data_IF_746888613824
#
_entry.id   IF_746888613824
#
_cell.length_a   1.000
_cell.length_b   1.000
_cell.length_c   1.000
_cell.angle_alpha   90.00
_cell.angle_beta   90.00
_cell.angle_gamma   90.00
#
_symmetry.space_group_name_H-M   'P 1'
#
loop_
_entity.id
_entity.type
_entity.pdbx_description
1 polymer ?
2 water ?
#
# COMPACT_ATOMS: atom_id res chain seq x y z
N UNK A 33 -18.43 4.00 -11.10
CA UNK A 33 -17.25 3.39 -11.78
C UNK A 33 -16.35 4.45 -12.45
N UNK A 34 -15.51 5.11 -11.64
CA UNK A 34 -14.52 6.08 -12.14
C UNK A 34 -13.28 5.31 -12.63
N UNK A 35 -12.39 5.99 -13.37
CA UNK A 35 -11.03 5.49 -13.54
C UNK A 35 -9.97 6.57 -13.36
N UNK A 36 -8.73 6.10 -13.37
CA UNK A 36 -7.55 6.93 -13.34
C UNK A 36 -6.63 6.23 -14.31
N UNK A 37 -5.62 6.93 -14.80
CA UNK A 37 -4.63 6.31 -15.66
C UNK A 37 -3.27 6.39 -14.98
N UNK A 38 -2.57 5.27 -14.98
CA UNK A 38 -1.16 5.25 -14.61
C UNK A 38 -0.44 4.59 -15.78
N UNK A 39 0.87 4.44 -15.66
CA UNK A 39 1.66 4.00 -16.79
C UNK A 39 2.68 2.95 -16.39
N UNK A 40 2.91 1.98 -17.29
CA UNK A 40 4.02 1.02 -17.21
C UNK A 40 5.15 1.50 -18.14
N UNK A 41 6.18 2.13 -17.56
CA UNK A 41 7.12 3.04 -18.27
C UNK A 41 6.30 4.25 -18.72
N UNK A 42 6.15 4.40 -20.04
CA UNK A 42 4.97 5.04 -20.63
C UNK A 42 4.03 3.88 -20.93
N UNK A 43 2.75 4.17 -21.22
CA UNK A 43 1.71 3.13 -21.45
C UNK A 43 0.48 3.32 -20.53
N UNK A 44 -0.75 3.36 -21.11
CA UNK A 44 -1.93 3.66 -20.28
C UNK A 44 -2.50 2.41 -19.62
N UNK A 45 -2.66 2.43 -18.30
CA UNK A 45 -3.35 1.32 -17.64
C UNK A 45 -4.41 1.77 -16.65
N UNK A 46 -5.64 1.31 -16.92
CA UNK A 46 -6.83 1.67 -16.14
C UNK A 46 -6.78 1.11 -14.73
N UNK A 47 -7.13 1.97 -13.79
CA UNK A 47 -7.13 1.64 -12.38
C UNK A 47 -8.48 2.02 -11.77
N UNK A 48 -9.28 1.01 -11.43
CA UNK A 48 -10.62 1.23 -10.92
C UNK A 48 -10.66 2.13 -9.67
N UNK A 49 -11.77 2.85 -9.50
CA UNK A 49 -11.96 3.79 -8.38
C UNK A 49 -11.26 5.14 -8.49
N UNK A 50 -11.14 5.80 -7.35
CA UNK A 50 -10.25 6.94 -7.18
C UNK A 50 -9.61 6.79 -5.79
N UNK A 51 -8.33 7.16 -5.69
CA UNK A 51 -7.62 7.13 -4.40
C UNK A 51 -8.18 8.16 -3.42
N UNK A 52 -8.46 7.74 -2.17
CA UNK A 52 -8.89 8.72 -1.17
C UNK A 52 -7.89 9.87 -1.09
N UNK A 53 -8.40 11.09 -0.88
CA UNK A 53 -7.60 12.32 -0.93
C UNK A 53 -7.73 13.13 0.35
N UNK A 54 -6.92 14.19 0.47
CA UNK A 54 -6.88 14.98 1.70
C UNK A 54 -8.27 15.50 2.09
N UNK A 55 -8.61 15.29 3.35
CA UNK A 55 -9.94 15.52 3.83
C UNK A 55 -10.64 14.20 4.08
N UNK A 56 -10.71 13.38 3.03
CA UNK A 56 -11.54 12.16 3.02
C UNK A 56 -11.29 11.28 4.21
N UNK A 57 -12.34 10.63 4.68
CA UNK A 57 -12.15 9.55 5.61
C UNK A 57 -11.89 8.27 4.77
N UNK A 58 -10.83 7.55 5.10
CA UNK A 58 -10.47 6.33 4.39
C UNK A 58 -11.32 5.18 4.89
N UNK A 59 -11.77 4.36 3.95
CA UNK A 59 -12.72 3.32 4.32
C UNK A 59 -11.96 2.36 5.20
N UNK A 60 -12.61 1.81 6.22
CA UNK A 60 -12.00 0.69 6.92
C UNK A 60 -11.62 -0.45 5.91
N UNK A 61 -10.82 -1.43 6.35
CA UNK A 61 -10.38 -2.54 5.48
C UNK A 61 -9.97 -3.71 6.34
N UNK A 62 -10.11 -4.93 5.83
CA UNK A 62 -9.53 -6.10 6.52
C UNK A 62 -8.64 -6.79 5.52
N UNK A 63 -7.38 -7.07 5.90
CA UNK A 63 -6.44 -7.78 5.02
C UNK A 63 -5.74 -8.88 5.81
N UNK A 64 -4.88 -9.67 5.17
CA UNK A 64 -4.33 -10.90 5.81
C UNK A 64 -2.87 -10.73 6.24
N UNK A 65 -2.59 -11.11 7.50
CA UNK A 65 -1.31 -10.91 8.20
C UNK A 65 -0.47 -12.18 8.06
N UNK A 66 0.81 -12.07 8.47
CA UNK A 66 1.82 -13.15 8.32
C UNK A 66 1.45 -14.47 8.96
N UNK A 67 0.72 -14.40 10.07
CA UNK A 67 0.23 -15.62 10.71
C UNK A 67 -1.12 -16.04 10.22
N UNK A 68 -1.54 -15.48 9.07
CA UNK A 68 -2.83 -15.81 8.39
C UNK A 68 -4.12 -15.34 9.12
N UNK A 69 -3.98 -14.61 10.23
CA UNK A 69 -5.09 -13.92 10.87
C UNK A 69 -5.50 -12.74 10.00
N UNK A 70 -6.76 -12.36 10.10
CA UNK A 70 -7.31 -11.18 9.42
C UNK A 70 -7.06 -9.96 10.30
N UNK A 71 -6.70 -8.83 9.71
CA UNK A 71 -6.38 -7.65 10.49
C UNK A 71 -7.06 -6.44 9.88
N UNK A 72 -7.67 -5.59 10.72
CA UNK A 72 -8.48 -4.48 10.20
C UNK A 72 -7.88 -3.16 10.57
N UNK A 73 -8.03 -2.18 9.69
CA UNK A 73 -7.52 -0.84 9.94
C UNK A 73 -7.94 -0.37 11.33
N UNK A 74 -9.15 -0.75 11.70
CA UNK A 74 -9.74 -0.42 12.99
C UNK A 74 -8.90 -0.88 14.19
N UNK A 75 -8.00 -1.84 13.99
CA UNK A 75 -7.14 -2.34 15.08
C UNK A 75 -5.97 -1.36 15.38
N UNK A 76 -5.74 -0.39 14.47
CA UNK A 76 -4.71 0.67 14.64
C UNK A 76 -5.26 2.08 15.00
N UNK A 77 -6.54 2.14 15.39
CA UNK A 77 -7.13 3.37 15.97
C UNK A 77 -6.18 4.11 16.94
N UNK A 78 -5.99 5.41 16.67
CA UNK A 78 -5.08 6.25 17.46
C UNK A 78 -3.58 6.14 17.18
N UNK A 79 -3.19 5.26 16.25
CA UNK A 79 -1.84 5.30 15.71
C UNK A 79 -2.05 5.87 14.36
N UNK A 80 -1.04 6.52 13.84
CA UNK A 80 -1.17 7.07 12.52
C UNK A 80 -0.79 5.88 11.60
N UNK A 81 -0.93 6.00 10.28
CA UNK A 81 -0.68 4.84 9.39
C UNK A 81 -0.05 5.31 8.12
N UNK A 82 1.03 4.62 7.70
CA UNK A 82 1.46 4.69 6.29
C UNK A 82 1.12 3.41 5.55
N UNK A 83 0.47 3.60 4.42
CA UNK A 83 0.05 2.46 3.63
C UNK A 83 0.88 2.54 2.40
N UNK A 84 1.69 1.52 2.23
CA UNK A 84 2.52 1.46 1.07
C UNK A 84 1.97 0.25 0.38
N UNK A 85 1.49 0.51 -0.84
CA UNK A 85 0.62 -0.39 -1.57
C UNK A 85 1.33 -0.46 -2.88
N UNK A 86 1.65 -1.67 -3.33
CA UNK A 86 2.54 -1.80 -4.46
C UNK A 86 2.21 -3.09 -5.19
N UNK A 87 2.48 -3.15 -6.51
CA UNK A 87 2.11 -4.31 -7.32
C UNK A 87 2.56 -5.62 -6.68
N UNK A 88 3.88 -5.80 -6.55
CA UNK A 88 4.45 -6.97 -5.87
C UNK A 88 5.82 -6.67 -5.25
N UNK A 89 5.95 -6.88 -3.95
CA UNK A 89 7.22 -7.21 -3.33
C UNK A 89 7.71 -8.33 -4.21
N UNK A 90 8.99 -8.60 -4.33
CA UNK A 90 9.34 -9.68 -5.32
C UNK A 90 9.48 -9.02 -6.66
N UNK A 91 9.18 -7.74 -6.67
CA UNK A 91 9.41 -6.91 -7.82
C UNK A 91 10.28 -5.74 -7.37
N UNK A 92 11.19 -5.33 -8.26
CA UNK A 92 12.31 -4.44 -7.93
C UNK A 92 12.00 -3.20 -7.11
N UNK A 93 11.38 -2.21 -7.75
CA UNK A 93 11.04 -0.95 -7.07
C UNK A 93 10.10 -1.14 -5.86
N UNK A 94 9.21 -2.13 -5.89
CA UNK A 94 8.35 -2.45 -4.73
C UNK A 94 9.16 -2.88 -3.53
N UNK A 95 10.14 -3.74 -3.78
CA UNK A 95 11.08 -4.19 -2.73
C UNK A 95 11.83 -3.01 -2.05
N UNK A 96 12.36 -2.09 -2.87
CA UNK A 96 12.99 -0.84 -2.41
C UNK A 96 12.05 -0.05 -1.48
N UNK A 97 10.80 0.08 -1.92
CA UNK A 97 9.70 0.59 -1.08
C UNK A 97 9.79 0.07 0.32
N UNK A 98 9.83 -1.25 0.43
CA UNK A 98 9.65 -1.92 1.71
C UNK A 98 10.86 -1.75 2.60
N UNK A 99 12.06 -1.89 2.02
CA UNK A 99 13.29 -1.64 2.77
C UNK A 99 13.29 -0.22 3.37
N UNK A 100 13.14 0.77 2.49
CA UNK A 100 13.10 2.17 2.85
C UNK A 100 12.10 2.53 3.95
N UNK A 101 10.83 2.16 3.78
CA UNK A 101 9.85 2.46 4.81
C UNK A 101 10.21 1.73 6.09
N UNK A 102 10.78 0.52 6.01
CA UNK A 102 11.22 -0.20 7.23
C UNK A 102 12.31 0.54 7.95
N UNK A 103 13.21 1.14 7.19
CA UNK A 103 14.34 1.87 7.76
C UNK A 103 13.81 3.22 8.25
N UNK A 104 12.89 3.81 7.48
CA UNK A 104 12.25 5.07 7.85
C UNK A 104 11.27 4.92 8.99
N UNK A 105 10.87 3.67 9.24
CA UNK A 105 9.91 3.33 10.29
C UNK A 105 10.42 3.42 11.72
N UNK A 106 11.73 3.33 11.93
CA UNK A 106 12.29 3.48 13.27
C UNK A 106 12.32 4.95 13.68
N UNK A 107 12.74 5.79 12.73
CA UNK A 107 12.83 7.23 12.90
C UNK A 107 11.45 7.91 12.89
N UNK A 108 10.42 7.22 13.41
CA UNK A 108 8.99 7.63 13.31
C UNK A 108 8.18 7.59 14.60
N UNK A 109 7.14 8.43 14.60
CA UNK A 109 6.43 8.78 15.81
C UNK A 109 4.95 8.32 15.79
N UNK A 110 4.57 7.44 16.72
CA UNK A 110 3.20 6.92 16.88
C UNK A 110 2.53 6.52 15.54
N UNK A 111 3.27 5.75 14.75
CA UNK A 111 2.87 5.38 13.40
C UNK A 111 3.23 3.94 13.10
N UNK A 112 2.32 3.24 12.43
CA UNK A 112 2.61 1.92 11.88
C UNK A 112 2.77 2.05 10.37
N UNK A 113 3.55 1.12 9.80
CA UNK A 113 3.78 1.06 8.38
C UNK A 113 3.27 -0.29 7.89
N UNK A 114 2.29 -0.21 7.00
CA UNK A 114 1.60 -1.36 6.54
C UNK A 114 2.05 -1.50 5.11
N UNK A 115 2.60 -2.66 4.82
CA UNK A 115 3.08 -2.88 3.47
C UNK A 115 2.00 -3.79 2.86
N UNK A 116 1.22 -3.20 1.94
CA UNK A 116 -0.01 -3.86 1.45
C UNK A 116 0.08 -4.22 0.00
N UNK A 117 -0.18 -5.48 -0.28
CA UNK A 117 -0.13 -5.84 -1.69
C UNK A 117 -0.89 -7.10 -2.04
N UNK A 118 -0.75 -7.37 -3.30
CA UNK A 118 -1.29 -8.43 -4.02
C UNK A 118 -0.62 -9.75 -3.59
N UNK A 119 0.58 -9.71 -2.96
CA UNK A 119 1.29 -10.93 -2.76
C UNK A 119 0.57 -11.71 -1.75
N UNK A 120 0.86 -13.00 -1.75
CA UNK A 120 0.40 -13.81 -0.70
C UNK A 120 1.22 -13.46 0.54
N UNK A 121 0.76 -13.94 1.74
CA UNK A 121 1.55 -13.50 2.88
C UNK A 121 2.90 -14.15 2.87
N UNK A 122 2.93 -15.43 2.43
CA UNK A 122 4.11 -16.29 2.55
C UNK A 122 5.28 -15.66 1.86
N UNK A 123 5.04 -15.07 0.69
CA UNK A 123 6.03 -14.28 0.00
C UNK A 123 6.29 -13.02 0.73
N UNK A 124 5.26 -12.32 1.16
CA UNK A 124 5.58 -11.15 1.98
C UNK A 124 6.56 -11.52 3.15
N UNK A 125 6.33 -12.68 3.77
CA UNK A 125 7.04 -13.08 4.96
C UNK A 125 8.49 -13.58 4.63
N UNK A 126 8.66 -14.35 3.57
CA UNK A 126 9.99 -14.69 3.12
C UNK A 126 10.78 -13.45 2.72
N UNK A 127 10.19 -12.48 2.05
CA UNK A 127 10.99 -11.33 1.72
C UNK A 127 11.59 -10.63 2.92
N UNK A 128 10.75 -10.39 3.92
CA UNK A 128 11.11 -9.64 5.12
C UNK A 128 12.02 -10.45 6.03
N UNK A 129 11.78 -11.76 6.09
CA UNK A 129 12.62 -12.66 6.86
C UNK A 129 14.04 -12.77 6.28
N UNK A 130 14.16 -12.78 4.95
CA UNK A 130 15.44 -12.80 4.25
C UNK A 130 16.15 -11.46 4.32
N UNK A 131 15.41 -10.38 4.54
CA UNK A 131 16.07 -9.09 4.58
C UNK A 131 16.16 -8.56 5.99
N UNK A 132 15.75 -9.38 6.94
CA UNK A 132 15.79 -8.93 8.32
C UNK A 132 15.02 -7.64 8.60
N UNK A 133 13.79 -7.54 8.05
CA UNK A 133 13.01 -6.28 8.08
C UNK A 133 11.85 -6.49 9.04
N UNK A 134 11.93 -5.86 10.21
CA UNK A 134 11.06 -6.24 11.35
C UNK A 134 10.10 -5.13 11.76
N UNK A 135 10.32 -3.93 11.22
CA UNK A 135 9.58 -2.75 11.66
C UNK A 135 8.24 -2.84 11.03
N UNK A 136 8.21 -2.87 9.69
CA UNK A 136 6.98 -2.98 8.89
C UNK A 136 6.00 -4.13 9.16
N UNK A 137 4.74 -3.86 8.84
CA UNK A 137 3.76 -4.93 8.91
C UNK A 137 3.29 -5.21 7.50
N UNK A 138 3.31 -6.51 7.13
CA UNK A 138 2.80 -6.99 5.83
C UNK A 138 1.30 -7.41 5.81
N UNK A 139 0.57 -6.89 4.84
CA UNK A 139 -0.86 -7.22 4.73
C UNK A 139 -1.16 -7.75 3.32
N UNK A 140 -1.68 -8.98 3.19
CA UNK A 140 -2.09 -9.48 1.87
C UNK A 140 -3.60 -9.29 1.51
N UNK A 141 -3.86 -8.95 0.25
CA UNK A 141 -5.22 -8.97 -0.30
C UNK A 141 -5.73 -10.40 -0.58
N UNK A 142 -4.97 -11.40 -0.20
CA UNK A 142 -5.45 -12.74 -0.31
C UNK A 142 -6.95 -12.70 0.08
N UNK A 143 -7.26 -12.20 1.28
CA UNK A 143 -8.68 -11.90 1.60
C UNK A 143 -8.80 -10.40 1.68
N UNK A 144 -10.04 -9.91 1.65
CA UNK A 144 -10.32 -8.49 1.61
C UNK A 144 -10.01 -7.84 0.29
N UNK A 145 -10.04 -8.53 -0.84
CA UNK A 145 -9.64 -7.87 -2.11
C UNK A 145 -10.41 -6.59 -2.48
N UNK A 146 -11.62 -6.42 -1.95
CA UNK A 146 -12.47 -5.25 -2.25
C UNK A 146 -11.72 -3.94 -1.96
N UNK A 147 -10.71 -4.05 -1.10
CA UNK A 147 -9.86 -2.94 -0.69
C UNK A 147 -9.28 -2.29 -1.93
N UNK A 148 -9.17 -3.06 -2.99
CA UNK A 148 -8.54 -2.51 -4.16
C UNK A 148 -9.37 -1.38 -4.77
N UNK A 149 -10.63 -1.66 -5.10
CA UNK A 149 -11.52 -0.60 -5.60
C UNK A 149 -11.98 0.34 -4.49
N UNK A 150 -12.09 -0.13 -3.25
CA UNK A 150 -12.33 0.80 -2.13
C UNK A 150 -11.22 1.87 -1.98
N UNK A 151 -10.01 1.59 -2.44
CA UNK A 151 -8.94 2.58 -2.26
C UNK A 151 -8.42 3.05 -3.64
N UNK A 152 -9.24 2.90 -4.67
CA UNK A 152 -8.84 3.32 -6.02
C UNK A 152 -7.58 2.64 -6.48
N UNK A 153 -7.49 1.34 -6.23
CA UNK A 153 -6.20 0.68 -6.40
C UNK A 153 -6.13 -0.53 -7.39
N UNK A 154 -7.29 -0.99 -7.86
CA UNK A 154 -7.34 -2.19 -8.70
C UNK A 154 -6.93 -1.89 -10.11
N UNK A 155 -6.05 -2.72 -10.65
CA UNK A 155 -5.69 -2.55 -12.04
C UNK A 155 -6.64 -3.46 -12.77
N UNK A 156 -7.27 -2.90 -13.81
CA UNK A 156 -8.36 -3.58 -14.51
C UNK A 156 -8.02 -4.04 -15.95
N UNK A 157 -6.88 -3.61 -16.48
CA UNK A 157 -6.52 -3.96 -17.86
C UNK A 157 -5.01 -4.13 -18.04
N UNK A 158 -4.63 -4.87 -19.09
CA UNK A 158 -3.23 -5.09 -19.36
C UNK A 158 -2.76 -6.34 -18.64
N UNK A 159 -1.45 -6.64 -18.75
CA UNK A 159 -0.85 -7.76 -18.06
C UNK A 159 -0.86 -7.60 -16.53
N UNK A 160 -1.04 -6.38 -16.04
CA UNK A 160 -1.07 -6.17 -14.58
C UNK A 160 -2.43 -6.37 -13.88
N UNK A 161 -3.45 -6.76 -14.65
CA UNK A 161 -4.81 -6.80 -14.06
C UNK A 161 -4.97 -7.89 -12.99
N UNK A 162 -5.44 -7.50 -11.83
CA UNK A 162 -5.47 -8.40 -10.66
C UNK A 162 -4.48 -7.93 -9.57
N UNK A 163 -3.61 -6.97 -9.93
CA UNK A 163 -2.63 -6.43 -9.00
C UNK A 163 -3.06 -5.05 -8.53
N UNK A 164 -2.56 -4.64 -7.36
CA UNK A 164 -2.75 -3.27 -6.91
C UNK A 164 -1.78 -2.40 -7.67
N UNK A 165 -2.15 -1.15 -7.80
CA UNK A 165 -1.25 -0.17 -8.34
C UNK A 165 -0.31 0.19 -7.21
N UNK A 166 0.74 0.95 -7.55
CA UNK A 166 1.63 1.60 -6.59
C UNK A 166 1.04 2.90 -6.05
N UNK A 167 0.96 2.97 -4.74
CA UNK A 167 0.48 4.17 -4.14
C UNK A 167 0.78 4.12 -2.68
N UNK A 168 0.93 5.31 -2.10
CA UNK A 168 1.10 5.49 -0.67
C UNK A 168 -0.04 6.38 -0.18
N UNK A 169 -0.52 6.09 1.01
CA UNK A 169 -1.58 6.84 1.61
C UNK A 169 -1.19 6.88 3.05
N UNK A 170 -1.42 8.03 3.67
CA UNK A 170 -1.12 8.20 5.06
C UNK A 170 -2.36 8.72 5.73
N UNK A 171 -2.64 8.15 6.90
CA UNK A 171 -3.82 8.47 7.67
C UNK A 171 -3.47 8.80 9.10
N UNK A 172 -4.40 9.45 9.81
CA UNK A 172 -4.25 9.79 11.24
C UNK A 172 -4.74 8.67 12.13
N UNK A 173 -4.92 8.94 13.42
CA UNK A 173 -5.53 7.97 14.34
C UNK A 173 -7.03 7.75 14.15
N UNK A 174 -7.67 8.54 13.28
CA UNK A 174 -9.10 8.38 12.98
C UNK A 174 -9.41 8.10 11.48
N UNK A 175 -8.40 7.62 10.76
CA UNK A 175 -8.50 7.17 9.36
C UNK A 175 -8.82 8.31 8.41
N UNK A 176 -8.32 9.51 8.72
CA UNK A 176 -8.45 10.66 7.82
C UNK A 176 -7.20 10.91 6.98
N UNK A 177 -7.45 11.24 5.72
CA UNK A 177 -6.38 11.33 4.76
C UNK A 177 -5.55 12.57 5.02
N UNK A 178 -4.42 12.29 5.66
CA UNK A 178 -3.36 13.23 5.94
C UNK A 178 -2.49 13.45 4.68
N UNK A 179 -2.31 12.38 3.89
CA UNK A 179 -1.55 12.42 2.65
C UNK A 179 -2.00 11.28 1.74
N UNK A 180 -1.76 11.40 0.45
CA UNK A 180 -2.02 10.29 -0.45
C UNK A 180 -1.39 10.52 -1.80
N UNK A 181 -0.78 9.48 -2.36
CA UNK A 181 -0.15 9.60 -3.67
C UNK A 181 -0.41 8.38 -4.53
N UNK A 182 -0.92 8.64 -5.74
CA UNK A 182 -1.02 7.64 -6.78
C UNK A 182 0.10 7.92 -7.75
N UNK A 183 1.00 6.96 -7.86
CA UNK A 183 2.17 7.09 -8.72
C UNK A 183 1.77 7.00 -10.19
N UNK A 184 2.36 7.87 -11.00
CA UNK A 184 1.99 8.04 -12.40
C UNK A 184 2.65 7.04 -13.36
N UNK A 185 3.95 6.80 -13.17
CA UNK A 185 4.63 5.70 -13.83
C UNK A 185 4.93 4.73 -12.70
N UNK A 186 4.56 3.47 -12.88
CA UNK A 186 4.73 2.44 -11.84
C UNK A 186 6.20 2.11 -11.62
N UNK A 187 6.94 2.16 -12.72
CA UNK A 187 8.38 2.06 -12.74
C UNK A 187 9.05 2.79 -11.57
N UNK A 188 8.81 4.09 -11.47
CA UNK A 188 9.43 4.93 -10.45
C UNK A 188 8.81 4.71 -9.08
N UNK A 189 9.62 4.89 -8.04
CA UNK A 189 9.19 4.72 -6.65
C UNK A 189 8.21 5.82 -6.22
N UNK A 190 7.66 5.71 -5.00
CA UNK A 190 6.96 6.90 -4.55
C UNK A 190 7.93 8.02 -4.17
N UNK A 191 7.34 9.10 -3.65
CA UNK A 191 8.08 10.16 -3.00
C UNK A 191 7.85 10.01 -1.50
N UNK A 192 8.91 9.69 -0.77
CA UNK A 192 8.78 9.35 0.63
C UNK A 192 8.79 10.59 1.50
N UNK A 193 9.57 11.59 1.07
CA UNK A 193 10.11 12.62 1.97
C UNK A 193 9.10 13.50 2.75
N UNK A 194 8.28 14.35 2.12
CA UNK A 194 8.15 14.69 0.68
C UNK A 194 7.22 13.77 -0.12
N UNK A 195 5.94 13.72 0.26
CA UNK A 195 5.42 14.40 1.46
C UNK A 195 5.28 13.49 2.69
N UNK A 196 5.98 13.91 3.74
CA UNK A 196 5.87 13.30 5.05
C UNK A 196 5.52 14.39 6.06
N UNK A 197 4.58 14.06 6.94
CA UNK A 197 4.03 14.98 7.92
C UNK A 197 5.10 15.36 8.97
#
# INVERSE_FOLDING_TARGET
MHHHHHHGKPIPNPLLGLDSTENLYFQGIDPFTMTQTVHFQGNPVSVAGKLPQIGDKAKDFTLVAKDLSDVALSSFAGKRKVLNIFPSIDTGVCAASVRKFNQLAGELENTVVLCISSDLPFAQSRFCGAEGLSNVITLSTLRGADFKQAYGVAITEGPLAGLTARAVVVLDGQDNVIYSELVNEITTEPNYDAALAALK
#
